data_IF_820401597394
#
_entry.id   IF_820401597394
#
_cell.length_a   1.000
_cell.length_b   1.000
_cell.length_c   1.000
_cell.angle_alpha   90.00
_cell.angle_beta   90.00
_cell.angle_gamma   90.00
#
_symmetry.space_group_name_H-M   'P 1'
#
loop_
_entity.id
_entity.type
_entity.pdbx_description
1 polymer ?
#
# COMPACT_ATOMS: atom_id res chain seq x y z
N UNK A 1 -39.09 13.28 -19.06
CA UNK A 1 -37.88 13.15 -18.01
C UNK A 1 -36.70 12.02 -18.51
N UNK A 2 -35.47 12.40 -18.89
CA UNK A 2 -34.68 11.35 -18.82
C UNK A 2 -34.02 11.38 -18.06
N UNK A 3 -33.92 9.59 -17.42
CA UNK A 3 -33.24 9.33 -16.67
C UNK A 3 -31.94 9.11 -17.01
N UNK A 4 -30.79 10.19 -16.19
CA UNK A 4 -29.28 9.95 -15.98
C UNK A 4 -28.99 8.55 -15.93
N UNK A 5 -28.20 7.71 -16.08
CA UNK A 5 -28.04 6.69 -15.80
C UNK A 5 -26.07 6.77 -15.27
N UNK A 6 -26.25 7.25 -14.07
CA UNK A 6 -25.13 7.90 -13.26
C UNK A 6 -24.09 5.78 -13.06
N UNK A 7 -23.13 5.79 -14.44
CA UNK A 7 -22.26 4.93 -13.79
C UNK A 7 -21.53 5.06 -12.55
N UNK A 8 -21.68 3.91 -11.81
CA UNK A 8 -20.72 3.59 -10.67
C UNK A 8 -19.35 4.43 -10.49
N UNK A 9 -18.81 5.08 -9.38
CA UNK A 9 -17.73 5.60 -9.50
C UNK A 9 -16.89 4.25 -8.81
N UNK A 10 -17.20 3.32 -8.14
CA UNK A 10 -16.52 1.67 -7.29
C UNK A 10 -17.08 0.75 -8.23
N UNK A 11 -15.67 -0.02 -7.84
CA UNK A 11 -16.13 -1.76 -7.71
C UNK A 11 -17.06 -2.07 -6.85
N UNK A 12 -18.28 -2.84 -7.53
CA UNK A 12 -19.20 -3.51 -6.85
C UNK A 12 -18.30 -4.88 -5.82
N UNK A 13 -17.52 -4.74 -4.52
CA UNK A 13 -17.42 -6.00 -3.93
C UNK A 13 -17.84 -6.95 -3.60
N UNK A 14 -19.88 -6.52 -3.44
CA UNK A 14 -20.42 -7.98 -3.01
C UNK A 14 -21.21 -8.78 -4.29
N UNK A 15 -21.04 -7.98 -5.39
CA UNK A 15 -20.95 -8.28 -6.42
C UNK A 15 -19.85 -9.62 -6.88
N UNK A 16 -18.60 -9.19 -6.67
CA UNK A 16 -17.45 -9.60 -6.82
C UNK A 16 -17.45 -11.18 -5.95
N UNK A 17 -17.70 -10.94 -4.76
CA UNK A 17 -17.89 -12.20 -3.55
C UNK A 17 -18.76 -13.05 -3.75
N UNK A 18 -20.26 -13.10 -4.81
CA UNK A 18 -21.48 -13.47 -4.73
C UNK A 18 -20.45 -14.20 -5.80
N UNK A 19 -20.12 -13.74 -7.37
CA UNK A 19 -19.71 -14.44 -8.35
C UNK A 19 -18.54 -15.51 -8.11
N UNK A 20 -17.69 -15.24 -7.02
CA UNK A 20 -16.56 -15.76 -6.48
C UNK A 20 -17.22 -17.31 -5.55
N UNK A 21 -18.29 -17.11 -4.96
CA UNK A 21 -18.82 -18.11 -3.86
C UNK A 21 -19.39 -19.11 -5.00
N UNK A 22 -19.75 -18.84 -6.31
CA UNK A 22 -20.71 -19.67 -7.00
C UNK A 22 -19.66 -20.86 -7.50
N UNK A 23 -18.42 -20.54 -7.50
CA UNK A 23 -17.24 -21.27 -7.79
C UNK A 23 -17.31 -21.89 -9.68
N UNK A 24 -17.88 -20.65 -10.25
CA UNK A 24 -18.27 -21.13 -11.86
C UNK A 24 -17.23 -21.56 -12.40
N UNK A 25 -16.75 -22.53 -13.68
CA UNK A 25 -15.57 -22.66 -14.87
C UNK A 25 -15.40 -20.99 -15.62
N UNK A 26 -14.09 -21.21 -15.66
CA UNK A 26 -13.35 -20.43 -15.91
C UNK A 26 -13.15 -20.57 -17.44
N UNK A 27 -13.74 -19.87 -18.50
CA UNK A 27 -13.81 -20.12 -20.09
C UNK A 27 -12.27 -19.60 -20.61
N UNK A 28 -11.28 -20.13 -20.09
CA UNK A 28 -9.92 -19.10 -20.81
C UNK A 28 -9.38 -20.45 -21.79
N UNK A 29 -9.73 -20.62 -23.27
CA UNK A 29 -8.97 -21.21 -23.99
C UNK A 29 -7.33 -20.88 -24.75
N UNK A 30 -6.96 -19.67 -23.92
CA UNK A 30 -6.19 -18.65 -24.72
C UNK A 30 -4.58 -18.86 -23.24
N UNK A 31 -5.02 -19.10 -22.39
CA UNK A 31 -4.02 -19.93 -20.79
C UNK A 31 -3.30 -20.57 -21.59
N UNK A 32 -1.83 -20.70 -21.01
CA UNK A 32 -1.14 -21.71 -20.84
C UNK A 32 -1.35 -22.88 -20.22
N UNK A 33 -2.69 -22.89 -19.63
CA UNK A 33 -2.78 -23.87 -18.77
C UNK A 33 -4.09 -24.31 -18.73
N UNK A 34 -5.25 -25.18 -18.40
CA UNK A 34 -6.61 -25.21 -17.85
C UNK A 34 -6.79 -24.77 -16.89
N UNK A 35 -7.15 -23.31 -16.21
CA UNK A 35 -7.54 -23.07 -14.89
C UNK A 35 -8.63 -23.81 -14.10
N UNK A 36 -9.28 -24.56 -14.74
CA UNK A 36 -10.42 -25.53 -14.18
C UNK A 36 -9.77 -27.06 -13.61
N UNK A 37 -8.41 -27.28 -14.49
CA UNK A 37 -7.79 -28.63 -13.71
C UNK A 37 -6.93 -28.19 -12.81
N UNK A 38 -7.11 -28.64 -11.69
CA UNK A 38 -6.09 -28.47 -9.98
C UNK A 38 -4.69 -29.28 -10.45
N UNK A 39 -4.84 -30.05 -11.76
CA UNK A 39 -3.81 -31.14 -11.77
C UNK A 39 -2.75 -30.02 -12.70
N UNK A 40 -3.14 -29.51 -14.03
CA UNK A 40 -2.26 -28.68 -14.52
C UNK A 40 -1.90 -27.50 -14.24
N UNK A 41 -3.02 -26.43 -13.35
CA UNK A 41 -2.50 -25.72 -12.19
C UNK A 41 -1.43 -25.88 -11.65
N UNK A 42 -1.68 -26.73 -10.85
CA UNK A 42 -0.13 -27.20 -9.89
C UNK A 42 1.04 -27.48 -11.15
N UNK A 43 1.08 -28.55 -11.84
CA UNK A 43 2.36 -28.99 -12.98
C UNK A 43 2.68 -27.39 -13.04
N UNK A 44 1.98 -26.57 -14.25
CA UNK A 44 2.57 -25.22 -14.31
C UNK A 44 3.48 -24.53 -12.96
N UNK A 45 2.66 -24.04 -12.42
CA UNK A 45 2.88 -23.44 -11.32
C UNK A 45 4.46 -24.41 -10.44
N UNK A 46 4.39 -25.21 -10.52
CA UNK A 46 5.74 -25.78 -9.60
C UNK A 46 6.42 -25.81 -10.85
N UNK A 47 6.68 -25.57 -12.15
CA UNK A 47 7.96 -25.05 -13.03
C UNK A 47 8.03 -24.07 -13.37
N UNK A 48 7.41 -22.55 -12.76
CA UNK A 48 7.51 -21.47 -12.82
C UNK A 48 8.79 -21.08 -11.97
N UNK A 49 9.44 -20.06 -12.57
CA UNK A 49 10.29 -19.55 -11.45
C UNK A 49 9.71 -17.86 -11.23
N UNK A 50 10.05 -17.81 -10.03
CA UNK A 50 9.51 -16.44 -9.49
C UNK A 50 11.09 -15.82 -9.45
N UNK A 51 11.24 -14.42 -10.19
CA UNK A 51 12.09 -13.37 -10.26
C UNK A 51 11.74 -12.53 -9.53
N UNK A 52 12.17 -12.18 -8.23
CA UNK A 52 11.88 -11.07 -7.38
C UNK A 52 12.60 -9.96 -8.34
N UNK A 53 11.78 -8.64 -9.33
CA UNK A 53 11.72 -7.81 -9.78
C UNK A 53 13.02 -7.12 -8.27
N UNK A 54 13.66 -6.21 -9.59
CA UNK A 54 14.63 -5.47 -8.84
C UNK A 54 14.20 -4.33 -7.81
N UNK A 55 14.26 -4.92 -6.23
CA UNK A 55 13.55 -3.39 -5.57
C UNK A 55 14.07 -2.34 -5.51
N UNK A 56 13.11 -1.50 -4.52
CA UNK A 56 12.86 0.34 -5.17
C UNK A 56 14.70 0.69 -4.64
N UNK A 57 15.19 1.76 -5.79
CA UNK A 57 16.90 1.47 -5.88
C UNK A 57 16.92 1.89 -4.46
N UNK A 58 18.27 1.59 -3.48
CA UNK A 58 18.43 2.10 -2.22
C UNK A 58 18.84 3.47 -2.40
N UNK A 59 18.38 4.10 -1.45
CA UNK A 59 18.41 5.96 -1.01
C UNK A 59 19.94 5.41 0.01
N UNK A 60 20.55 6.55 -1.01
CA UNK A 60 21.95 6.54 -0.17
C UNK A 60 22.19 7.48 1.26
N UNK A 61 20.99 8.25 1.66
CA UNK A 61 20.50 8.03 3.24
C UNK A 61 19.06 7.87 3.25
N UNK A 62 19.12 6.63 4.49
CA UNK A 62 17.81 6.58 4.85
C UNK A 62 17.64 7.02 6.06
N UNK A 63 16.17 8.17 6.30
CA UNK A 63 15.39 8.25 7.35
C UNK A 63 15.64 7.80 8.10
N UNK A 64 16.28 7.77 9.37
CA UNK A 64 15.99 6.73 10.50
C UNK A 64 14.93 6.71 11.34
N UNK A 65 13.94 5.51 11.78
CA UNK A 65 13.08 5.59 12.33
C UNK A 65 13.11 6.03 13.77
N UNK A 66 12.46 7.52 14.66
CA UNK A 66 12.46 7.67 15.48
C UNK A 66 11.66 6.88 16.34
N UNK A 67 11.79 6.19 17.57
CA UNK A 67 11.46 5.87 18.61
C UNK A 67 11.64 6.78 20.05
N UNK A 68 10.68 7.58 20.21
CA UNK A 68 10.72 8.55 21.62
C UNK A 68 9.93 8.82 22.14
N UNK A 69 9.43 9.25 23.41
CA UNK A 69 8.65 9.77 23.94
C UNK A 69 8.68 11.49 24.24
N UNK A 70 7.31 12.05 24.05
CA UNK A 70 7.13 13.16 23.52
C UNK A 70 5.90 13.53 24.53
N UNK A 71 5.85 14.58 24.83
CA UNK A 71 4.43 15.38 25.93
C UNK A 71 3.33 15.43 24.98
N UNK A 72 2.37 14.75 26.09
CA UNK A 72 0.96 14.97 24.55
C UNK A 72 0.26 15.86 24.25
N UNK A 73 0.36 16.95 24.81
CA UNK A 73 0.18 18.13 24.74
C UNK A 73 0.87 18.63 23.04
N UNK A 74 2.23 18.38 23.25
CA UNK A 74 2.71 18.77 22.01
C UNK A 74 2.57 18.02 20.51
N UNK A 75 2.50 16.69 20.75
CA UNK A 75 1.88 15.65 19.88
C UNK A 75 0.60 16.47 19.20
N UNK A 76 -0.24 16.19 19.83
CA UNK A 76 -2.02 16.86 19.72
C UNK A 76 -2.04 18.05 19.32
N UNK A 77 -0.83 19.05 19.40
CA UNK A 77 -0.65 20.47 18.81
C UNK A 77 0.12 20.44 17.45
N UNK A 78 0.37 19.29 17.36
CA UNK A 78 1.37 19.09 15.50
C UNK A 78 0.46 18.21 15.08
N UNK A 79 -0.47 17.06 15.37
CA UNK A 79 -1.75 16.98 14.94
C UNK A 79 -2.60 17.52 14.73
N UNK A 80 -2.90 18.44 15.05
CA UNK A 80 -3.52 19.63 14.86
C UNK A 80 -3.34 20.16 13.75
N UNK A 81 -2.46 20.55 13.14
CA UNK A 81 -2.16 21.14 12.05
C UNK A 81 -2.71 20.31 10.28
N UNK A 82 -2.96 19.31 11.03
CA UNK A 82 -3.39 18.09 9.42
C UNK A 82 -2.08 17.50 9.32
N UNK A 83 -2.32 17.02 7.56
CA UNK A 83 -1.44 16.03 6.81
C UNK A 83 -0.07 16.79 6.94
N UNK A 84 1.15 16.18 6.85
CA UNK A 84 2.37 16.47 6.97
C UNK A 84 3.06 16.60 8.21
N UNK A 85 2.35 16.94 9.18
CA UNK A 85 2.56 17.18 11.17
C UNK A 85 3.50 16.79 11.16
N UNK A 86 4.19 15.19 10.81
CA UNK A 86 5.35 14.98 11.20
C UNK A 86 6.52 14.96 10.14
N UNK A 87 6.59 15.61 9.23
CA UNK A 87 7.70 16.28 8.39
C UNK A 87 7.88 18.49 9.08
N UNK A 88 6.54 18.51 9.76
CA UNK A 88 6.86 19.70 10.29
C UNK A 88 7.91 19.02 12.02
N UNK A 89 6.82 18.12 12.71
CA UNK A 89 8.27 18.05 13.77
C UNK A 89 9.45 17.82 13.19
N UNK A 90 9.92 17.34 12.27
CA UNK A 90 11.23 16.84 12.02
C UNK A 90 11.76 18.17 11.28
N UNK A 91 11.03 19.45 11.24
CA UNK A 91 11.94 20.95 10.26
C UNK A 91 12.45 21.40 11.72
N UNK A 92 11.49 21.27 12.83
CA UNK A 92 11.78 21.44 14.06
C UNK A 92 13.20 21.53 14.99
N UNK A 93 12.98 20.02 14.65
CA UNK A 93 14.07 19.09 15.40
C UNK A 93 15.38 19.45 14.41
N UNK A 94 15.46 19.38 13.33
CA UNK A 94 16.56 19.69 12.52
C UNK A 94 17.07 21.79 12.81
N UNK A 95 15.98 22.34 13.21
CA UNK A 95 16.10 23.77 13.55
C UNK A 95 16.86 24.14 14.48
N UNK A 96 16.49 23.44 15.80
CA UNK A 96 17.52 22.85 17.43
C UNK A 96 18.65 22.60 16.93
N UNK A 97 18.77 22.08 16.31
CA UNK A 97 20.36 21.65 16.05
C UNK A 97 21.13 22.39 15.31
N UNK A 98 20.51 22.67 14.19
CA UNK A 98 21.21 24.20 13.49
C UNK A 98 21.20 25.73 14.80
N UNK A 99 20.44 25.69 15.34
CA UNK A 99 20.54 26.81 16.52
C UNK A 99 21.28 26.09 18.20
N UNK A 100 22.01 25.43 18.00
CA UNK A 100 23.07 24.89 19.10
C UNK A 100 22.41 24.86 19.89
N UNK A 101 21.12 23.97 20.04
CA UNK A 101 20.69 23.32 21.39
C UNK A 101 21.24 22.62 21.69
N UNK A 102 22.03 21.62 21.22
CA UNK A 102 23.00 20.21 21.41
C UNK A 102 24.11 21.05 22.57
N UNK A 103 24.32 20.75 23.31
CA UNK A 103 25.77 21.37 23.68
C UNK A 103 26.56 19.99 23.71
N UNK A 104 27.61 20.15 22.83
CA UNK A 104 28.88 19.96 22.02
C UNK A 104 29.50 18.97 23.68
#
# INVERSE_FOLDING_TARGET
MPKTITKPTGTDWERVKREAATNAPIDDQTGPYDPNDTAAVSAYWQQATITRGRGRPPVSVKRPTLNMRVDADVLDAFKATGPGWQTRINAVLRDAVTHGVMKT
#
